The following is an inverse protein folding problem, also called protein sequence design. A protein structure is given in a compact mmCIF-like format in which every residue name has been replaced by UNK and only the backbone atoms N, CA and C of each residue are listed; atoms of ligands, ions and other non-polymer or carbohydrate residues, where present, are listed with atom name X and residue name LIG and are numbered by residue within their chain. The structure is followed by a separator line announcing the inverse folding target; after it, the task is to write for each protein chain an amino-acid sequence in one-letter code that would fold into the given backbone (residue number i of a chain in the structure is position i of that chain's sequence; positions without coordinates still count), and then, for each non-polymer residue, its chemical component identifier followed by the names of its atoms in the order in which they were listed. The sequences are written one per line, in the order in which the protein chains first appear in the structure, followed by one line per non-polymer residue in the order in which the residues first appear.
data_IF_122955029009
#
_entry.id   IF_122955029009
#
_cell.length_a   1.000
_cell.length_b   1.000
_cell.length_c   1.000
_cell.angle_alpha   90.00
_cell.angle_beta   90.00
_cell.angle_gamma   90.00
#
_symmetry.space_group_name_H-M   'P 1'
#
loop_
_entity.id
_entity.type
_entity.pdbx_description
1 polymer ?
#
# COMPACT_ATOMS: atom_id res chain seq x y z
N UNK A 1 17.45 9.90 -2.92
CA UNK A 1 16.20 9.13 -3.05
C UNK A 1 16.10 8.77 -4.18
N UNK A 2 14.94 7.84 -4.49
CA UNK A 2 14.74 6.78 -5.94
C UNK A 2 13.46 6.98 -6.34
N UNK A 3 12.58 8.58 -6.49
CA UNK A 3 11.63 8.16 -6.85
C UNK A 3 12.17 7.85 -8.68
N UNK A 4 10.81 7.36 -9.22
CA UNK A 4 10.75 6.95 -11.16
C UNK A 4 9.97 6.51 -11.24
N UNK A 5 9.27 5.76 -12.25
CA UNK A 5 8.71 5.25 -13.22
C UNK A 5 9.07 4.20 -13.40
N UNK A 6 7.99 3.28 -13.11
CA UNK A 6 7.95 1.66 -13.51
C UNK A 6 7.27 1.88 -14.44
N UNK A 7 7.86 1.61 -15.64
CA UNK A 7 7.11 1.22 -16.81
C UNK A 7 6.92 0.25 -17.54
N UNK A 8 5.33 -0.31 -18.01
CA UNK A 8 4.92 -1.13 -18.82
C UNK A 8 4.79 -2.23 -17.54
N UNK A 9 4.42 -2.14 -16.49
CA UNK A 9 3.97 -3.25 -15.64
C UNK A 9 3.05 -4.21 -16.14
N UNK A 10 3.19 -5.23 -16.17
CA UNK A 10 2.16 -6.66 -16.79
C UNK A 10 0.70 -6.47 -15.91
N UNK A 11 1.18 -6.74 -14.49
CA UNK A 11 0.19 -7.09 -13.61
C UNK A 11 -0.75 -5.37 -12.99
N UNK A 12 -0.46 -4.47 -13.43
CA UNK A 12 -0.82 -3.07 -13.10
C UNK A 12 -2.00 -2.93 -14.38
N UNK A 13 -3.13 -2.34 -14.18
CA UNK A 13 -3.94 -1.73 -14.95
C UNK A 13 -3.60 -0.52 -15.52
N UNK A 14 -2.83 -0.37 -15.17
CA UNK A 14 -2.09 0.97 -15.91
C UNK A 14 -0.44 0.90 -16.39
N UNK A 15 -0.53 1.96 -17.59
CA UNK A 15 0.84 1.79 -18.39
C UNK A 15 2.18 1.96 -17.74
N UNK A 16 1.91 2.75 -16.58
CA UNK A 16 3.15 2.55 -15.80
C UNK A 16 2.36 3.09 -14.11
N UNK A 17 3.69 2.51 -13.02
CA UNK A 17 3.63 3.23 -12.30
C UNK A 17 4.78 3.92 -11.23
N UNK A 18 4.37 4.92 -10.35
CA UNK A 18 5.34 5.46 -9.93
C UNK A 18 5.73 5.08 -8.34
N UNK A 19 6.82 4.99 -8.24
CA UNK A 19 7.57 5.02 -6.73
C UNK A 19 8.42 5.61 -6.41
N UNK A 20 7.91 5.92 -5.22
CA UNK A 20 8.69 6.99 -4.29
C UNK A 20 10.26 6.85 -3.62
N UNK A 21 10.26 5.31 -3.55
CA UNK A 21 11.94 4.80 -3.26
C UNK A 21 12.28 3.70 -3.77
N UNK A 22 13.76 3.15 -3.65
CA UNK A 22 14.03 2.27 -4.25
C UNK A 22 13.33 1.28 -3.58
N UNK A 23 13.01 0.51 -2.48
CA UNK A 23 12.18 -0.32 -1.66
C UNK A 23 10.78 -0.15 -2.69
N UNK A 24 9.84 0.43 -2.80
CA UNK A 24 8.95 0.14 -3.42
C UNK A 24 9.26 -0.09 -4.86
N UNK A 25 10.27 0.17 -5.47
CA UNK A 25 10.64 -0.51 -6.82
C UNK A 25 10.53 -1.56 -6.98
N UNK A 26 11.88 -1.90 -5.57
CA UNK A 26 11.66 -3.38 -5.44
C UNK A 26 10.43 -4.38 -5.43
N UNK A 27 9.83 -3.60 -4.50
CA UNK A 27 8.61 -4.46 -4.14
C UNK A 27 7.46 -4.59 -5.37
N UNK A 28 7.75 -3.75 -6.55
CA UNK A 28 6.87 -3.84 -7.66
C UNK A 28 7.45 -4.65 -8.45
N UNK A 29 8.87 -5.13 -8.22
CA UNK A 29 9.09 -6.41 -9.04
C UNK A 29 8.92 -7.80 -8.26
N UNK A 30 9.01 -7.92 -7.02
CA UNK A 30 8.30 -8.84 -6.68
C UNK A 30 7.10 -8.67 -6.88
N UNK A 31 6.47 -7.95 -6.66
CA UNK A 31 4.94 -8.31 -7.05
C UNK A 31 4.49 -8.93 -8.36
N UNK A 32 5.28 -8.36 -9.37
CA UNK A 32 5.64 -8.30 -11.14
C UNK A 32 5.79 -10.30 -11.14
N UNK A 33 6.39 -10.89 -10.39
CA UNK A 33 7.61 -12.15 -10.39
C UNK A 33 6.46 -13.29 -9.76
N UNK A 34 5.56 -12.50 -8.61
CA UNK A 34 5.12 -13.53 -8.04
C UNK A 34 3.98 -14.51 -8.72
N UNK A 35 3.97 -15.59 -8.97
CA UNK A 35 2.89 -15.92 -9.30
C UNK A 35 1.28 -16.14 -8.71
N UNK A 36 1.31 -15.78 -7.60
CA UNK A 36 0.29 -15.51 -6.63
C UNK A 36 -0.26 -14.50 -6.76
N UNK A 37 0.16 -13.10 -7.12
CA UNK A 37 -0.14 -11.99 -7.57
C UNK A 37 -0.98 -11.76 -8.59
N UNK A 38 -2.11 -11.32 -9.14
CA UNK A 38 -2.94 -11.00 -10.17
C UNK A 38 -2.67 -9.56 -10.31
N UNK A 39 -3.24 -8.78 -10.03
CA UNK A 39 -2.93 -7.07 -10.18
C UNK A 39 -2.33 -6.82 -9.04
N UNK A 40 -1.84 -5.64 -9.13
CA UNK A 40 -1.25 -4.55 -8.14
C UNK A 40 -1.32 -3.27 -9.04
N UNK A 41 -1.73 -2.06 -7.49
CA UNK A 41 -1.60 -0.76 -8.16
C UNK A 41 -1.19 -0.12 -7.55
N UNK A 42 -0.72 1.08 -7.35
CA UNK A 42 -0.35 1.95 -6.18
C UNK A 42 -1.58 3.26 -6.15
N UNK A 43 -1.65 3.15 -7.47
CA UNK A 43 -2.96 4.19 -8.02
C UNK A 43 -4.60 3.82 -7.80
N UNK A 44 -4.31 3.25 -6.24
CA UNK A 44 -5.86 2.84 -6.03
C UNK A 44 -6.92 4.00 -5.90
N UNK A 45 -6.61 5.28 -5.26
CA UNK A 45 -7.75 6.28 -4.80
C UNK A 45 -8.23 5.93 -3.64
N UNK A 46 -7.57 4.98 -3.28
CA UNK A 46 -8.25 4.31 -1.94
C UNK A 46 -7.69 5.49 -0.85
N UNK A 47 -8.29 6.02 0.30
CA UNK A 47 -8.52 7.21 1.16
C UNK A 47 -9.06 6.68 2.49
N UNK A 48 -8.07 6.47 3.74
CA UNK A 48 -8.63 5.86 4.56
C UNK A 48 -8.68 7.16 5.79
N UNK A 49 -9.97 7.44 6.11
CA UNK A 49 -10.07 8.82 7.36
C UNK A 49 -9.48 8.22 8.57
N UNK A 50 -8.87 8.98 9.55
CA UNK A 50 -8.13 8.74 10.72
C UNK A 50 -8.15 9.41 11.51
N UNK A 51 -8.19 9.71 12.46
CA UNK A 51 -8.43 10.65 14.00
C UNK A 51 -6.59 10.88 14.30
N UNK A 52 -6.42 12.58 13.57
CA UNK A 52 -4.93 12.95 13.57
C UNK A 52 -4.72 13.65 15.22
N UNK A 53 -3.43 13.78 15.38
CA UNK A 53 -3.07 14.78 16.37
C UNK A 53 -4.02 15.82 16.65
N UNK A 54 -4.74 15.99 18.03
CA UNK A 54 -5.47 17.46 17.49
C UNK A 54 -6.67 17.07 17.30
N UNK A 55 -7.30 15.92 17.47
CA UNK A 55 -8.52 15.77 17.05
C UNK A 55 -8.78 15.77 15.71
N UNK A 56 -8.18 16.27 14.55
CA UNK A 56 -8.74 16.12 13.46
C UNK A 56 -8.69 15.52 12.27
N UNK A 57 -9.88 15.15 11.52
CA UNK A 57 -9.88 14.14 10.78
C UNK A 57 -8.84 14.45 9.73
N UNK A 58 -8.03 13.27 9.33
CA UNK A 58 -7.01 13.26 8.39
C UNK A 58 -7.53 12.31 7.18
N UNK A 59 -6.61 11.76 6.20
CA UNK A 59 -6.85 10.63 5.29
C UNK A 59 -5.27 10.18 5.22
N UNK A 60 -5.08 8.98 4.97
CA UNK A 60 -4.06 7.99 4.90
C UNK A 60 -4.72 7.29 3.26
N UNK A 61 -3.43 7.16 2.67
CA UNK A 61 -3.69 6.44 1.50
C UNK A 61 -2.42 5.63 1.33
N UNK A 62 -2.83 3.87 1.48
CA UNK A 62 -1.63 3.04 1.79
C UNK A 62 -1.30 2.95 0.47
N UNK A 63 0.33 2.24 0.23
CA UNK A 63 0.91 2.41 -0.77
C UNK A 63 0.54 1.77 -2.03
N UNK A 64 -0.05 0.62 -1.62
CA UNK A 64 -0.39 -1.24 -2.91
C UNK A 64 -1.96 -1.32 -2.46
N UNK A 65 -2.29 -1.46 -3.44
CA UNK A 65 -3.27 -2.61 -3.35
C UNK A 65 -3.02 -3.88 -3.99
N UNK A 66 -3.13 -5.10 -3.83
CA UNK A 66 -2.94 -6.67 -4.26
C UNK A 66 -4.08 -7.28 -4.01
N UNK A 67 -4.43 -7.71 -5.53
CA UNK A 67 -5.00 -8.74 -5.94
C UNK A 67 -4.54 -9.90 -6.25
N UNK A 68 -4.57 -11.22 -5.52
CA UNK A 68 -4.29 -12.40 -5.30
C UNK A 68 -4.73 -13.62 -6.63
N UNK A 69 -4.34 -14.26 -7.23
CA UNK A 69 -5.62 -15.25 -7.77
C UNK A 69 -6.50 -15.91 -7.24
N UNK A 70 -6.09 -16.34 -5.81
CA UNK A 70 -7.22 -16.77 -5.10
C UNK A 70 -8.76 -15.86 -5.22
N UNK A 71 -8.94 -14.45 -5.57
CA UNK A 71 -9.87 -13.40 -5.05
C UNK A 71 -9.39 -12.44 -3.88
N UNK A 72 -8.33 -13.05 -3.02
CA UNK A 72 -8.63 -12.20 -1.82
C UNK A 72 -7.52 -11.01 -2.42
N UNK A 73 -7.96 -9.73 -1.51
CA UNK A 73 -6.92 -8.63 -1.89
C UNK A 73 -6.00 -8.14 -1.09
N UNK A 74 -5.40 -7.44 -0.34
CA UNK A 74 -4.29 -7.22 0.34
C UNK A 74 -3.93 -5.49 0.34
N UNK A 75 -4.27 -4.93 1.17
CA UNK A 75 -3.71 -2.98 1.41
C UNK A 75 -1.97 -3.37 1.93
N UNK A 76 -1.24 -2.88 1.52
CA UNK A 76 0.17 -2.81 1.95
C UNK A 76 1.19 -1.51 2.04
N UNK A 77 1.34 -1.28 3.58
CA UNK A 77 2.00 -0.06 3.19
C UNK A 77 3.77 -0.56 3.67
N UNK A 78 4.57 -0.08 3.33
CA UNK A 78 6.28 -0.06 3.35
C UNK A 78 6.41 1.35 3.99
N UNK A 79 7.35 0.74 5.61
CA UNK A 79 7.52 1.95 6.40
C UNK A 79 9.06 1.37 6.66
N UNK A 80 9.86 2.45 7.11
CA UNK A 80 11.17 2.35 7.79
C UNK A 80 10.70 1.92 9.07
N UNK A 81 12.19 1.10 9.85
CA UNK A 81 11.64 0.51 10.70
C UNK A 81 11.84 1.12 11.92
N UNK A 82 12.07 2.96 11.71
CA UNK A 82 12.72 3.30 12.72
C UNK A 82 11.42 4.82 12.72
N UNK A 83 10.20 4.68 11.89
CA UNK A 83 9.38 5.62 11.53
C UNK A 83 8.14 5.01 12.20
N UNK A 84 7.55 4.47 13.21
CA UNK A 84 6.63 4.13 14.01
C UNK A 84 6.41 4.71 15.25
N UNK A 85 5.87 6.19 14.66
CA UNK A 85 5.20 7.13 15.71
C UNK A 85 3.69 7.28 15.75
N UNK A 86 3.70 8.07 16.52
CA UNK A 86 1.96 7.76 17.15
C UNK A 86 0.96 7.90 16.22
N UNK A 87 1.18 8.80 14.78
CA UNK A 87 0.51 9.02 13.69
C UNK A 87 0.63 7.82 12.90
N UNK A 88 1.48 7.26 12.95
CA UNK A 88 1.36 5.45 11.83
C UNK A 88 0.75 4.60 12.71
N UNK A 89 0.72 4.42 14.30
CA UNK A 89 -0.23 3.77 14.62
C UNK A 89 -1.78 3.96 14.29
N UNK A 90 -1.90 5.22 14.56
CA UNK A 90 -3.35 5.68 14.43
C UNK A 90 -3.69 5.25 13.31
N UNK A 91 -3.24 5.80 12.28
CA UNK A 91 -3.52 5.19 10.74
C UNK A 91 -3.38 3.74 10.30
N UNK A 92 -2.58 3.13 10.98
CA UNK A 92 -2.69 1.26 10.91
C UNK A 92 -3.94 1.09 11.47
N UNK A 93 -4.24 1.42 12.47
CA UNK A 93 -5.22 0.81 13.07
C UNK A 93 -6.40 1.33 12.29
N UNK A 94 -6.42 2.68 12.26
CA UNK A 94 -7.84 2.90 11.26
C UNK A 94 -7.40 1.86 9.97
N UNK A 95 -6.47 1.46 9.07
CA UNK A 95 -6.71 1.01 7.93
C UNK A 95 -6.67 -0.66 8.46
N UNK A 96 -6.52 -1.04 9.35
CA UNK A 96 -6.62 -2.65 9.81
C UNK A 96 -8.94 -2.07 9.64
N UNK A 97 -9.08 -1.62 10.67
CA UNK A 97 -10.42 -1.40 10.60
C UNK A 97 -11.14 -1.30 9.11
N UNK A 98 -10.77 -0.49 8.45
CA UNK A 98 -11.29 0.11 7.37
C UNK A 98 -11.53 -1.32 6.33
N UNK A 99 -10.41 -2.13 6.07
CA UNK A 99 -10.16 -3.61 5.42
C UNK A 99 -10.92 -4.78 6.39
N UNK A 100 -10.94 -4.87 7.40
CA UNK A 100 -11.81 -5.38 7.97
C UNK A 100 -13.42 -5.66 7.64
N UNK A 101 -14.10 -4.54 7.36
CA UNK A 101 -15.40 -4.27 7.07
C UNK A 101 -15.15 -4.67 5.36
N UNK A 102 -14.42 -4.48 4.90
CA UNK A 102 -14.39 -4.97 3.02
C UNK A 102 -14.10 -6.48 2.96
N UNK A 103 -13.47 -6.70 4.20
CA UNK A 103 -12.97 -8.17 3.48
C UNK A 103 -11.45 -8.13 2.83
N UNK A 104 -10.98 -7.11 3.37
CA UNK A 104 -9.04 -7.08 2.40
C UNK A 104 -8.68 -7.59 3.88
N UNK A 105 -7.34 -8.04 3.71
CA UNK A 105 -6.35 -8.04 4.80
C UNK A 105 -5.67 -6.95 4.36
N UNK A 106 -4.88 -6.56 5.74
CA UNK A 106 -4.12 -4.91 5.61
C UNK A 106 -2.46 -6.25 6.29
N UNK A 107 -1.13 -5.05 5.69
CA UNK A 107 -0.23 -5.57 6.02
C UNK A 107 0.61 -4.52 6.04
N UNK A 108 1.48 -4.25 7.13
CA UNK A 108 2.30 -3.13 7.31
C UNK A 108 3.98 -4.14 6.67
N UNK A 109 4.51 -3.70 6.26
CA UNK A 109 6.14 -4.12 5.84
C UNK A 109 6.96 -2.86 6.57
N UNK A 110 7.94 -3.47 7.76
CA UNK A 110 8.56 -2.51 7.69
C UNK A 110 10.15 -2.83 7.68
N UNK A 111 10.79 -1.75 7.69
CA UNK A 111 12.47 -2.40 6.67
C UNK A 111 13.68 -2.58 7.63
#
# INVERSE_FOLDING_TARGET
MSEGIYKSPKKSPYSCEIYDSEFEREFMEELEKDPKVKKWTKNHGIRIPYVNIGSKVAHYNPDFIVEYEDGTQELIEIKGKNNLTEIIKRKQKAAKEWCEKRNIKYRLITL
#
